data_IF_734046623852
#
_entry.id   IF_734046623852
#
_cell.length_a   1.000
_cell.length_b   1.000
_cell.length_c   1.000
_cell.angle_alpha   90.00
_cell.angle_beta   90.00
_cell.angle_gamma   90.00
#
_symmetry.space_group_name_H-M   'P 1'
#
loop_
_entity.id
_entity.type
_entity.pdbx_description
1 polymer ?
#
# COMPACT_ATOMS: atom_id res chain seq x y z
N UNK A 1 -43.63 -49.63 -6.76
CA UNK A 1 -42.37 -48.80 -8.16
C UNK A 1 -42.61 -47.06 -7.40
N UNK A 2 -42.57 -46.75 -6.38
CA UNK A 2 -42.81 -45.14 -6.01
C UNK A 2 -41.63 -44.74 -4.99
N UNK A 3 -40.99 -45.56 -4.37
CA UNK A 3 -40.39 -45.80 -3.55
C UNK A 3 -38.61 -44.93 -4.03
N UNK A 4 -38.88 -45.51 -5.14
CA UNK A 4 -37.50 -45.20 -6.33
C UNK A 4 -37.18 -43.71 -6.69
N UNK A 5 -38.38 -43.11 -7.11
CA UNK A 5 -38.73 -42.16 -7.58
C UNK A 5 -38.64 -40.60 -6.56
N UNK A 6 -38.71 -40.94 -5.27
CA UNK A 6 -38.61 -40.33 -4.22
C UNK A 6 -37.12 -40.38 -3.47
N UNK A 7 -36.00 -41.22 -3.05
CA UNK A 7 -35.17 -41.46 -3.22
C UNK A 7 -33.67 -40.76 -4.57
N UNK A 8 -34.35 -40.44 -5.19
CA UNK A 8 -33.47 -39.85 -6.49
C UNK A 8 -33.52 -38.38 -6.55
N UNK A 9 -35.27 -37.75 -6.11
CA UNK A 9 -35.44 -36.49 -6.05
C UNK A 9 -34.93 -35.82 -5.08
N UNK A 10 -34.71 -36.92 -3.63
CA UNK A 10 -34.15 -36.45 -2.65
C UNK A 10 -32.55 -36.08 -2.38
N UNK A 11 -32.20 -37.07 -3.52
CA UNK A 11 -30.65 -37.02 -3.51
C UNK A 11 -30.11 -36.14 -4.84
N UNK A 12 -30.79 -35.60 -5.37
CA UNK A 12 -30.82 -34.73 -6.53
C UNK A 12 -30.80 -33.40 -5.76
N UNK A 13 -31.83 -32.99 -4.78
CA UNK A 13 -32.09 -31.84 -4.13
C UNK A 13 -30.83 -31.64 -2.98
N UNK A 14 -30.43 -32.92 -2.45
CA UNK A 14 -29.40 -32.70 -1.25
C UNK A 14 -28.16 -32.47 -2.52
N UNK A 15 -27.65 -32.41 -3.23
CA UNK A 15 -26.59 -32.37 -4.16
C UNK A 15 -26.50 -31.16 -4.58
N UNK A 16 -28.02 -30.64 -5.21
CA UNK A 16 -27.58 -29.38 -5.55
C UNK A 16 -28.30 -28.23 -4.72
N UNK A 17 -28.36 -28.96 -3.35
CA UNK A 17 -27.75 -27.49 -2.10
C UNK A 17 -26.84 -27.46 -1.71
N UNK A 18 -26.04 -28.65 -2.00
CA UNK A 18 -24.48 -28.86 -1.05
C UNK A 18 -23.52 -27.81 -2.40
N UNK A 19 -24.10 -27.91 -3.54
CA UNK A 19 -23.46 -27.67 -4.68
C UNK A 19 -23.69 -25.78 -4.45
N UNK A 20 -25.10 -25.35 -4.25
CA UNK A 20 -25.05 -24.14 -3.81
C UNK A 20 -24.67 -23.50 -2.65
N UNK A 21 -24.06 -24.43 -1.70
CA UNK A 21 -23.68 -23.74 -0.31
C UNK A 21 -22.06 -23.38 -1.08
N UNK A 22 -21.62 -24.76 -1.48
CA UNK A 22 -20.38 -24.57 -2.03
C UNK A 22 -19.86 -23.41 -3.13
N UNK A 23 -20.98 -22.98 -3.55
CA UNK A 23 -20.96 -21.53 -5.20
C UNK A 23 -21.02 -20.32 -3.87
N UNK A 24 -21.67 -20.15 -2.82
CA UNK A 24 -21.74 -19.25 -2.30
C UNK A 24 -20.49 -18.78 -0.85
N UNK A 25 -19.69 -19.86 -0.79
CA UNK A 25 -18.73 -19.74 0.25
C UNK A 25 -17.39 -19.24 -0.68
N UNK A 26 -17.41 -19.77 -2.01
CA UNK A 26 -16.23 -19.93 -2.78
C UNK A 26 -16.39 -18.00 -3.36
N UNK A 27 -17.93 -17.66 -3.35
CA UNK A 27 -17.76 -16.72 -4.16
C UNK A 27 -17.70 -15.49 -2.31
N UNK A 28 -18.35 -16.03 -1.49
CA UNK A 28 -17.58 -15.00 -0.09
C UNK A 28 -16.34 -14.89 0.00
N UNK A 29 -15.34 -15.81 -0.46
CA UNK A 29 -14.14 -16.44 -0.26
C UNK A 29 -13.70 -15.10 -1.36
N UNK A 30 -13.80 -15.24 -2.76
CA UNK A 30 -13.41 -14.56 -3.45
C UNK A 30 -14.00 -12.84 -3.90
N UNK A 31 -14.73 -12.06 -2.79
CA UNK A 31 -15.03 -11.06 -2.22
C UNK A 31 -14.32 -10.54 -1.22
N UNK A 32 -12.96 -10.38 -1.73
CA UNK A 32 -12.16 -9.43 -0.73
C UNK A 32 -13.01 -8.16 -0.64
N UNK A 33 -13.05 -7.77 0.68
CA UNK A 33 -13.74 -6.68 0.79
C UNK A 33 -13.06 -5.91 0.25
N UNK A 34 -12.75 -4.84 -0.78
CA UNK A 34 -12.21 -3.65 -0.87
C UNK A 34 -12.15 -2.48 0.03
N UNK A 35 -11.17 -2.61 1.14
CA UNK A 35 -11.24 -1.89 2.09
C UNK A 35 -11.22 -0.02 1.30
N UNK A 36 -12.35 0.60 1.60
CA UNK A 36 -12.36 1.95 1.33
C UNK A 36 -11.23 2.66 1.37
N UNK A 37 -11.00 2.59 -0.23
CA UNK A 37 -9.93 3.71 -0.10
C UNK A 37 -9.99 5.02 0.86
N UNK A 38 -9.06 5.03 1.80
CA UNK A 38 -8.54 6.17 2.47
C UNK A 38 -7.93 6.92 1.30
N UNK A 39 -8.94 8.33 0.67
CA UNK A 39 -8.21 9.20 0.23
C UNK A 39 -7.71 9.87 1.75
N UNK A 40 -6.30 9.74 1.15
CA UNK A 40 -5.55 10.18 2.80
C UNK A 40 -5.99 12.16 2.77
N UNK A 41 -6.65 11.91 3.58
CA UNK A 41 -7.09 13.45 3.91
C UNK A 41 -5.81 14.23 4.02
N UNK A 42 -5.09 15.52 3.36
CA UNK A 42 -3.58 16.20 3.74
C UNK A 42 -3.78 16.29 4.99
N UNK A 43 -3.07 15.53 5.68
CA UNK A 43 -2.71 15.79 6.93
C UNK A 43 -2.13 17.23 7.36
N UNK A 44 -2.44 17.82 7.99
CA UNK A 44 -2.32 19.67 8.43
C UNK A 44 -0.63 19.49 8.38
N UNK A 45 -0.30 20.64 7.52
CA UNK A 45 1.51 20.43 7.95
C UNK A 45 1.93 20.77 9.08
N UNK A 46 1.34 21.28 10.24
CA UNK A 46 1.71 20.76 11.57
C UNK A 46 1.73 19.29 12.13
N UNK A 47 1.68 18.47 11.21
CA UNK A 47 1.62 16.94 11.66
C UNK A 47 2.31 16.41 11.57
N UNK A 48 3.12 16.61 10.65
CA UNK A 48 4.38 16.08 10.06
C UNK A 48 5.74 16.04 10.60
N UNK A 49 6.06 15.45 11.10
CA UNK A 49 7.42 15.17 11.72
C UNK A 49 8.53 15.41 11.40
N UNK A 50 9.23 16.71 12.19
CA UNK A 50 10.41 17.11 11.87
C UNK A 50 11.23 16.42 12.87
N UNK A 51 12.72 15.70 11.89
CA UNK A 51 13.66 15.39 12.67
C UNK A 51 15.20 16.31 12.55
N UNK A 52 15.93 15.98 13.46
CA UNK A 52 16.91 16.95 13.68
C UNK A 52 18.21 16.24 12.06
N UNK A 53 18.80 16.70 12.67
CA UNK A 53 20.02 16.25 11.16
C UNK A 53 20.72 15.05 11.81
N UNK A 54 20.81 15.05 13.19
CA UNK A 54 21.78 14.07 13.81
C UNK A 54 21.13 12.42 13.75
N UNK A 55 19.32 12.55 13.94
CA UNK A 55 18.31 11.73 13.78
C UNK A 55 18.62 11.27 12.11
N UNK A 56 18.02 12.24 11.64
CA UNK A 56 18.26 11.62 9.87
C UNK A 56 19.33 10.89 9.42
N UNK A 57 20.63 11.30 9.81
CA UNK A 57 22.23 10.81 9.57
C UNK A 57 22.11 9.35 10.31
N UNK A 58 21.72 8.98 11.39
CA UNK A 58 21.66 7.33 12.26
C UNK A 58 20.65 6.84 11.58
N UNK A 59 19.53 7.13 11.00
CA UNK A 59 18.43 6.40 10.28
C UNK A 59 19.11 6.14 9.06
N UNK A 60 19.68 6.86 8.28
CA UNK A 60 20.08 6.56 6.60
C UNK A 60 21.51 5.57 6.72
N UNK A 61 22.29 5.97 8.17
CA UNK A 61 23.42 5.11 8.47
C UNK A 61 23.00 3.95 8.69
N UNK A 62 21.79 3.24 9.67
CA UNK A 62 21.43 2.39 9.82
C UNK A 62 20.44 1.44 8.22
N UNK A 63 20.47 2.25 7.33
CA UNK A 63 19.70 1.97 6.39
C UNK A 63 18.24 1.56 6.89
N UNK A 64 17.88 2.39 7.70
CA UNK A 64 16.39 2.62 8.18
C UNK A 64 15.53 3.72 7.25
N UNK A 65 16.07 4.48 6.78
CA UNK A 65 15.55 6.03 6.25
C UNK A 65 16.02 6.18 4.84
N UNK A 66 14.84 6.33 3.72
CA UNK A 66 16.00 7.24 2.60
C UNK A 66 15.20 8.53 2.48
N UNK A 67 16.53 9.17 2.75
CA UNK A 67 16.62 10.98 2.72
C UNK A 67 15.94 11.41 1.26
N UNK A 68 15.55 12.05 0.69
CA UNK A 68 14.98 12.48 -0.44
C UNK A 68 15.49 14.43 -0.43
N UNK A 69 16.09 14.59 -1.37
CA UNK A 69 16.50 16.22 -1.80
C UNK A 69 14.68 16.69 -2.46
N UNK A 70 14.41 17.06 -2.16
CA UNK A 70 13.45 17.75 -2.56
C UNK A 70 13.43 19.31 -3.75
N UNK A 71 15.00 19.45 -3.65
CA UNK A 71 15.17 21.09 -4.46
C UNK A 71 15.16 20.53 -5.77
N UNK A 72 15.18 21.49 -6.35
CA UNK A 72 16.09 21.38 -8.09
C UNK A 72 17.33 20.92 -8.40
N UNK A 73 17.22 20.10 -9.36
CA UNK A 73 18.40 19.86 -9.77
C UNK A 73 20.02 20.23 -10.12
N UNK A 74 19.68 21.56 -10.35
CA UNK A 74 21.06 22.22 -9.78
C UNK A 74 21.32 21.95 -8.60
N UNK A 75 20.63 22.86 -7.40
CA UNK A 75 20.61 23.21 -5.95
C UNK A 75 21.64 21.19 -5.66
N UNK A 76 21.05 20.44 -6.02
CA UNK A 76 21.63 19.17 -5.61
C UNK A 76 22.54 18.71 -6.14
N UNK A 77 22.84 18.73 -7.85
CA UNK A 77 24.29 19.20 -8.43
C UNK A 77 25.49 19.85 -7.63
N UNK A 78 25.25 20.91 -7.13
CA UNK A 78 26.49 21.71 -6.17
C UNK A 78 26.27 20.91 -5.23
N UNK A 79 25.28 20.90 -4.45
CA UNK A 79 25.62 19.75 -2.76
C UNK A 79 24.32 19.31 -2.37
N UNK A 80 24.53 18.41 -1.87
CA UNK A 80 23.30 17.27 -1.47
C UNK A 80 24.27 16.57 -0.21
N UNK A 81 22.98 15.85 0.37
CA UNK A 81 23.09 14.46 1.37
C UNK A 81 24.11 13.37 0.65
N UNK A 82 24.98 12.69 1.03
CA UNK A 82 25.79 11.47 0.54
C UNK A 82 24.62 10.47 0.80
N UNK A 83 23.67 9.87 -0.83
CA UNK A 83 23.09 8.84 -0.42
C UNK A 83 21.80 9.43 -0.76
N UNK A 84 21.74 10.81 -0.71
CA UNK A 84 20.21 11.04 -0.78
C UNK A 84 19.78 10.90 -2.44
N UNK A 85 18.37 10.38 -2.61
CA UNK A 85 18.14 10.62 -3.84
C UNK A 85 16.99 11.89 -4.29
N UNK A 86 17.67 12.71 -5.39
CA UNK A 86 17.03 13.84 -6.29
C UNK A 86 15.79 13.22 -6.54
N UNK A 87 14.32 14.16 -5.89
CA UNK A 87 13.48 13.86 -6.56
C UNK A 87 12.83 15.76 -6.29
N UNK A 88 13.44 16.61 -7.48
CA UNK A 88 12.83 17.82 -7.06
C UNK A 88 10.93 17.54 -6.81
N UNK A 89 10.26 18.70 -6.07
CA UNK A 89 9.35 19.25 -5.40
C UNK A 89 8.05 18.92 -6.23
N UNK A 90 8.12 19.13 -7.86
CA UNK A 90 7.47 19.46 -8.58
C UNK A 90 7.20 18.01 -9.44
N UNK A 91 8.06 17.21 -9.54
CA UNK A 91 8.50 15.61 -10.08
C UNK A 91 7.78 14.73 -9.12
N UNK A 92 7.71 15.19 -7.98
CA UNK A 92 7.41 13.98 -6.81
C UNK A 92 6.39 13.34 -7.19
N UNK A 93 5.02 14.00 -7.42
CA UNK A 93 4.04 13.01 -7.88
C UNK A 93 3.78 12.01 -8.88
N UNK A 94 4.73 12.22 -10.10
CA UNK A 94 5.00 11.17 -11.22
C UNK A 94 6.05 10.37 -10.52
N UNK A 95 6.54 10.62 -9.78
CA UNK A 95 8.12 9.73 -9.02
C UNK A 95 7.97 9.41 -7.70
N UNK A 96 6.81 9.29 -7.40
CA UNK A 96 6.51 8.64 -6.04
C UNK A 96 6.73 7.40 -6.01
N UNK A 97 6.43 6.32 -6.97
CA UNK A 97 6.74 5.41 -7.13
C UNK A 97 7.73 4.41 -6.82
N UNK A 98 9.16 5.55 -6.87
CA UNK A 98 10.43 5.15 -6.46
C UNK A 98 10.65 4.55 -5.68
N UNK A 99 10.18 5.33 -4.52
CA UNK A 99 10.00 5.38 -3.31
C UNK A 99 9.23 3.82 -2.40
N UNK A 100 9.86 3.29 -2.00
CA UNK A 100 8.92 2.27 -0.90
C UNK A 100 8.29 3.11 -0.02
N UNK A 101 6.89 2.39 -0.40
CA UNK A 101 6.34 2.83 0.64
C UNK A 101 6.17 2.24 2.42
N UNK A 102 7.19 1.24 2.33
CA UNK A 102 7.17 0.73 3.93
C UNK A 102 8.34 1.45 4.05
N UNK A 103 9.12 2.05 3.56
CA UNK A 103 10.72 2.98 4.16
C UNK A 103 10.04 4.50 4.70
N UNK A 104 10.99 4.33 5.94
CA UNK A 104 10.40 5.62 6.46
C UNK A 104 11.39 7.03 5.07
N UNK A 105 10.95 7.99 4.60
CA UNK A 105 11.16 8.48 3.73
C UNK A 105 11.16 10.13 4.84
N UNK A 106 12.76 10.54 4.75
CA UNK A 106 12.73 12.17 4.79
C UNK A 106 13.31 12.96 4.20
N UNK A 107 12.60 14.02 3.49
CA UNK A 107 12.61 15.07 2.70
C UNK A 107 13.18 16.19 3.31
N UNK A 108 14.18 17.02 2.51
CA UNK A 108 15.04 18.45 3.18
C UNK A 108 14.90 18.96 1.74
N UNK A 109 14.51 19.98 2.22
CA UNK A 109 14.91 21.35 1.28
C UNK A 109 15.36 22.79 2.33
N UNK A 110 16.50 23.26 1.37
CA UNK A 110 17.10 24.34 2.03
C UNK A 110 16.86 25.83 1.20
#
# INVERSE_FOLDING_TARGET
MADNRNRSVAFILLVGGVLLVVAALVWVSLSKPVAPAVTPTPASVAEVQRVTPVEAKAALDAGEAVIVDVRDVNSYAASHIGGALSIPINELPDRISELNPSSWVITYCT
#
